data_IF_191093385855
#
_entry.id   IF_191093385855
#
_cell.length_a   1.000
_cell.length_b   1.000
_cell.length_c   1.000
_cell.angle_alpha   90.00
_cell.angle_beta   90.00
_cell.angle_gamma   90.00
#
_symmetry.space_group_name_H-M   'P 1'
#
loop_
_entity.id
_entity.type
_entity.pdbx_description
1 polymer ?
#
# COMPACT_ATOMS: atom_id res chain seq x y z
N UNK A 1 3.59 2.08 36.48
CA UNK A 1 2.68 2.64 36.01
C UNK A 1 3.91 3.85 35.28
N UNK A 2 4.21 3.62 33.86
CA UNK A 2 4.84 3.88 32.76
C UNK A 2 3.92 4.58 31.12
N UNK A 3 3.61 5.78 31.73
CA UNK A 3 2.44 6.51 30.48
C UNK A 3 3.92 6.68 29.47
N UNK A 4 3.89 6.24 28.09
CA UNK A 4 4.77 6.65 27.30
C UNK A 4 3.50 7.06 26.04
N UNK A 5 3.66 8.60 25.80
CA UNK A 5 2.56 9.03 24.81
C UNK A 5 3.52 8.53 23.58
N UNK A 6 2.90 7.84 22.92
CA UNK A 6 4.09 7.47 21.46
C UNK A 6 3.57 8.87 20.79
N UNK A 7 4.59 9.61 20.55
CA UNK A 7 4.97 11.29 19.76
C UNK A 7 4.62 10.41 18.76
N UNK A 8 3.48 10.61 18.02
CA UNK A 8 2.79 11.03 16.59
C UNK A 8 4.07 11.82 15.82
N UNK A 9 5.20 11.43 15.44
CA UNK A 9 6.05 12.23 14.57
C UNK A 9 5.39 12.13 13.16
N UNK A 10 4.38 12.90 13.05
CA UNK A 10 3.82 13.22 11.59
C UNK A 10 5.34 13.50 11.09
N UNK A 11 5.76 12.62 9.58
CA UNK A 11 6.80 13.25 8.92
C UNK A 11 6.60 14.11 8.29
N UNK A 12 7.03 15.66 8.63
CA UNK A 12 6.62 16.52 8.07
C UNK A 12 7.69 17.43 6.77
N UNK A 13 8.25 16.27 6.45
CA UNK A 13 9.15 16.25 5.28
C UNK A 13 9.60 14.42 4.50
N UNK A 14 8.33 14.53 3.83
CA UNK A 14 9.16 13.38 3.35
C UNK A 14 9.47 13.65 1.95
N UNK A 15 10.19 13.11 1.77
CA UNK A 15 11.03 13.16 0.72
C UNK A 15 10.87 12.28 -0.61
N UNK A 16 10.14 12.54 -1.70
CA UNK A 16 10.06 11.52 -3.49
C UNK A 16 11.34 12.24 -3.99
N UNK A 17 12.49 11.09 -3.98
CA UNK A 17 13.59 11.38 -5.27
C UNK A 17 12.83 11.66 -6.36
N UNK A 18 12.67 12.46 -7.03
CA UNK A 18 12.03 12.88 -8.00
C UNK A 18 13.05 13.19 -9.24
N UNK A 19 13.67 12.25 -10.17
CA UNK A 19 14.49 12.11 -11.27
C UNK A 19 13.97 12.76 -12.34
N UNK A 20 14.62 14.34 -13.59
CA UNK A 20 14.84 14.37 -14.75
C UNK A 20 15.73 13.89 -15.11
N UNK A 21 15.88 12.62 -16.41
CA UNK A 21 16.89 12.38 -17.52
C UNK A 21 16.82 12.97 -18.54
N UNK A 22 18.18 12.74 -18.82
CA UNK A 22 18.70 13.77 -20.06
C UNK A 22 19.75 13.22 -21.14
N UNK A 23 20.06 13.16 -22.31
CA UNK A 23 21.08 12.15 -22.76
C UNK A 23 21.66 13.64 -23.80
N UNK A 24 22.89 13.00 -23.81
CA UNK A 24 23.44 14.08 -24.81
C UNK A 24 23.16 13.89 -26.42
N UNK A 25 23.62 14.96 -27.29
CA UNK A 25 23.35 14.34 -28.93
C UNK A 25 24.91 13.69 -29.27
N UNK A 26 25.73 14.02 -28.63
CA UNK A 26 27.06 13.58 -29.40
C UNK A 26 27.66 12.69 -28.27
N UNK A 27 27.74 11.17 -28.85
CA UNK A 27 28.98 10.11 -28.36
C UNK A 27 30.48 10.78 -27.31
N UNK A 28 31.23 9.78 -26.71
CA UNK A 28 32.17 10.34 -25.93
C UNK A 28 32.46 9.36 -25.17
N UNK A 29 33.56 9.28 -24.78
CA UNK A 29 34.02 8.26 -23.47
C UNK A 29 33.36 8.35 -22.34
N UNK A 30 33.51 6.92 -21.67
CA UNK A 30 32.84 7.34 -20.18
C UNK A 30 32.91 8.51 -19.45
N UNK A 31 34.29 9.05 -18.95
CA UNK A 31 34.78 9.97 -18.09
C UNK A 31 33.95 11.44 -19.02
N UNK A 32 34.57 11.45 -20.18
CA UNK A 32 34.16 12.68 -20.56
C UNK A 32 32.72 12.68 -20.56
N UNK A 33 31.60 11.90 -20.79
CA UNK A 33 29.74 11.28 -20.04
C UNK A 33 29.68 12.30 -18.99
N UNK A 34 30.38 11.88 -18.05
CA UNK A 34 30.68 12.10 -16.45
C UNK A 34 30.56 13.43 -16.71
N UNK A 35 31.91 13.70 -17.36
CA UNK A 35 32.64 15.46 -16.67
C UNK A 35 31.42 16.21 -17.60
N UNK A 36 30.32 15.57 -18.67
CA UNK A 36 29.32 16.59 -19.83
C UNK A 36 27.99 16.17 -18.44
N UNK A 37 27.47 15.42 -17.99
CA UNK A 37 26.51 15.53 -16.79
C UNK A 37 26.63 16.06 -15.73
N UNK A 38 27.80 16.52 -14.93
CA UNK A 38 28.27 17.07 -14.61
C UNK A 38 28.31 18.84 -14.78
N UNK A 39 28.40 18.93 -15.85
CA UNK A 39 28.80 20.22 -16.03
C UNK A 39 26.97 20.73 -16.56
N UNK A 40 26.14 20.05 -17.00
CA UNK A 40 24.92 20.39 -17.46
C UNK A 40 23.94 19.83 -16.38
N UNK A 41 23.96 18.55 -15.78
CA UNK A 41 22.57 17.85 -14.88
C UNK A 41 23.80 17.67 -13.50
N UNK A 42 23.24 16.37 -12.73
CA UNK A 42 23.56 16.28 -11.49
C UNK A 42 24.61 15.62 -11.46
N UNK A 43 24.29 14.32 -12.42
CA UNK A 43 25.58 13.33 -12.42
C UNK A 43 25.17 12.37 -13.79
N UNK A 44 26.17 11.51 -13.81
CA UNK A 44 25.40 10.21 -14.95
C UNK A 44 24.26 9.24 -13.97
N UNK A 45 22.79 9.03 -14.93
CA UNK A 45 22.22 8.09 -14.39
C UNK A 45 22.68 6.99 -12.99
N UNK A 46 21.94 7.11 -12.22
CA UNK A 46 22.19 5.99 -10.89
C UNK A 46 20.43 5.20 -11.04
N UNK A 47 20.75 3.79 -11.96
CA UNK A 47 19.32 3.09 -11.74
C UNK A 47 18.92 2.73 -10.11
N UNK A 48 17.27 2.75 -9.75
CA UNK A 48 17.23 2.62 -8.56
C UNK A 48 16.35 1.39 -8.66
N UNK A 49 15.40 0.58 -9.75
CA UNK A 49 14.90 -0.34 -9.51
C UNK A 49 14.35 -0.66 -11.40
N UNK A 50 13.96 -2.01 -10.96
CA UNK A 50 13.14 -2.66 -12.78
C UNK A 50 12.38 -1.49 -13.71
N UNK A 51 11.46 -0.92 -12.74
CA UNK A 51 10.16 0.14 -13.14
C UNK A 51 11.21 0.95 -13.82
N UNK A 52 12.28 1.99 -13.14
CA UNK A 52 13.32 3.11 -13.99
C UNK A 52 14.08 2.43 -15.51
N UNK A 53 14.62 1.80 -15.63
CA UNK A 53 15.22 0.80 -16.55
C UNK A 53 13.85 0.65 -17.54
N UNK A 54 12.94 0.17 -17.38
CA UNK A 54 11.86 -0.50 -18.28
C UNK A 54 11.25 1.55 -18.64
N UNK A 55 11.32 2.06 -18.27
CA UNK A 55 10.79 3.40 -18.56
C UNK A 55 11.85 4.37 -19.44
N UNK A 56 13.39 4.12 -19.01
CA UNK A 56 14.12 4.46 -19.54
C UNK A 56 14.03 4.02 -20.98
N UNK A 57 14.08 2.52 -20.69
CA UNK A 57 14.38 1.82 -22.49
C UNK A 57 13.33 1.86 -23.26
N UNK A 58 12.15 2.80 -22.75
CA UNK A 58 10.63 2.81 -23.60
C UNK A 58 10.55 3.72 -23.99
N UNK A 59 11.49 5.12 -23.17
CA UNK A 59 11.30 6.58 -23.59
C UNK A 59 13.04 6.84 -24.46
N UNK A 60 13.51 6.59 -24.17
CA UNK A 60 15.52 6.91 -24.93
C UNK A 60 14.92 6.32 -26.04
N UNK A 61 15.68 7.20 -27.77
CA UNK A 61 15.78 6.68 -28.48
C UNK A 61 16.74 5.75 -28.89
N UNK A 62 16.68 4.60 -29.95
CA UNK A 62 17.48 4.16 -30.22
C UNK A 62 18.67 4.63 -30.91
N UNK A 63 19.84 3.75 -30.04
CA UNK A 63 21.23 4.63 -30.78
C UNK A 63 22.59 3.40 -30.84
N UNK A 64 22.89 3.61 -31.86
CA UNK A 64 23.75 2.42 -32.50
C UNK A 64 24.95 1.89 -31.83
N UNK A 65 25.04 3.00 -30.70
CA UNK A 65 26.59 3.18 -29.60
C UNK A 65 25.83 2.74 -28.29
N UNK A 66 24.92 2.62 -28.22
CA UNK A 66 23.60 2.64 -26.63
C UNK A 66 24.14 3.53 -25.91
N UNK A 67 24.15 3.75 -24.44
CA UNK A 67 24.01 4.83 -23.50
C UNK A 67 24.91 4.79 -22.54
N UNK A 68 25.83 5.21 -21.81
CA UNK A 68 26.55 5.52 -20.78
C UNK A 68 25.67 5.81 -19.47
N UNK A 69 26.03 4.34 -18.29
CA UNK A 69 25.57 4.63 -17.46
C UNK A 69 26.01 5.16 -15.74
N UNK A 70 25.68 5.73 -15.31
CA UNK A 70 26.62 5.96 -13.80
C UNK A 70 26.98 4.88 -13.16
N UNK A 71 27.40 3.65 -13.40
CA UNK A 71 28.01 2.98 -12.89
C UNK A 71 29.83 2.31 -12.82
N UNK A 72 29.94 2.06 -11.93
CA UNK A 72 31.65 1.43 -12.09
C UNK A 72 32.15 0.29 -10.99
N UNK A 73 32.82 -0.62 -11.56
CA UNK A 73 33.42 -1.08 -10.11
C UNK A 73 34.67 -0.89 -9.45
N UNK A 74 34.08 -0.38 -8.65
CA UNK A 74 35.40 0.50 -7.09
C UNK A 74 35.72 -0.68 -5.91
N UNK A 75 36.59 -1.09 -5.81
CA UNK A 75 37.13 -2.14 -4.77
C UNK A 75 36.47 -3.45 -5.28
N UNK A 76 36.09 -3.91 -6.13
CA UNK A 76 35.23 -5.14 -6.58
C UNK A 76 33.85 -4.92 -6.41
N UNK A 77 33.42 -3.99 -6.08
CA UNK A 77 31.75 -3.81 -5.38
C UNK A 77 31.27 -2.58 -6.48
N UNK A 78 30.20 -2.92 -7.58
CA UNK A 78 29.13 -2.06 -8.50
C UNK A 78 28.86 -0.52 -7.90
N UNK A 79 29.34 0.45 -8.11
CA UNK A 79 28.98 1.41 -7.33
C UNK A 79 28.23 2.28 -8.28
N UNK A 80 27.18 3.09 -7.54
CA UNK A 80 26.36 4.12 -8.85
C UNK A 80 27.55 5.60 -8.29
N UNK A 81 28.59 6.16 -9.22
CA UNK A 81 28.68 7.29 -8.91
C UNK A 81 28.52 8.61 -9.10
N UNK A 82 27.29 8.89 -9.07
CA UNK A 82 26.69 10.17 -8.74
C UNK A 82 25.90 9.87 -7.31
N UNK A 83 25.64 8.91 -6.49
CA UNK A 83 24.83 8.79 -5.29
C UNK A 83 26.09 8.03 -4.65
N UNK A 84 26.91 7.07 -4.67
CA UNK A 84 27.88 6.95 -4.03
C UNK A 84 27.10 5.46 -3.33
N UNK A 85 25.97 5.02 -3.98
CA UNK A 85 25.60 4.03 -3.34
C UNK A 85 25.98 2.42 -3.91
N UNK A 86 26.21 1.66 -3.50
CA UNK A 86 26.40 0.07 -4.06
C UNK A 86 25.04 -0.39 -4.87
N UNK A 87 25.21 -1.06 -5.93
CA UNK A 87 24.26 -1.58 -6.41
C UNK A 87 23.65 -2.34 -5.83
N UNK A 88 21.99 -2.45 -5.70
CA UNK A 88 20.75 -3.15 -5.45
C UNK A 88 20.54 -4.63 -6.02
N UNK A 89 20.28 -5.47 -5.37
CA UNK A 89 19.51 -6.75 -5.70
C UNK A 89 18.28 -6.27 -7.44
N UNK A 90 17.48 -5.67 -6.20
CA UNK A 90 16.35 -4.92 -7.07
C UNK A 90 16.82 -4.17 -8.37
N UNK A 91 17.78 -3.11 -8.32
CA UNK A 91 18.37 -2.82 -9.33
C UNK A 91 19.08 -2.75 -10.35
N UNK A 92 19.78 -4.55 -10.28
CA UNK A 92 20.50 -5.42 -11.11
C UNK A 92 20.00 -5.58 -12.37
N UNK A 93 21.17 -5.58 -13.01
CA UNK A 93 20.27 -5.88 -14.34
C UNK A 93 20.78 -6.53 -16.08
N UNK A 94 22.02 -6.82 -15.48
CA UNK A 94 23.24 -7.77 -16.44
C UNK A 94 22.34 -8.36 -17.93
N UNK A 95 22.98 -8.53 -18.60
CA UNK A 95 22.87 -9.05 -19.78
C UNK A 95 23.37 -10.50 -19.53
N UNK A 96 22.57 -11.91 -20.39
CA UNK A 96 23.44 -12.88 -20.00
C UNK A 96 24.61 -12.94 -20.15
N UNK A 97 25.50 -13.84 -19.67
CA UNK A 97 26.70 -13.30 -19.23
C UNK A 97 27.42 -12.78 -19.15
N UNK A 98 27.25 -11.24 -18.79
CA UNK A 98 27.47 -10.15 -18.08
C UNK A 98 27.54 -9.72 -16.85
N UNK A 99 28.50 -9.44 -15.78
CA UNK A 99 29.80 -8.46 -16.18
C UNK A 99 31.04 -9.37 -16.47
N UNK A 100 31.52 -9.34 -17.80
CA UNK A 100 32.48 -10.58 -18.15
C UNK A 100 33.97 -9.96 -18.39
N UNK A 101 34.20 -8.72 -18.15
CA UNK A 101 35.07 -7.92 -18.03
C UNK A 101 36.24 -8.45 -19.30
N UNK A 102 35.46 -8.34 -20.59
CA UNK A 102 36.21 -8.69 -21.90
C UNK A 102 36.39 -10.08 -22.09
N UNK A 103 35.71 -11.01 -21.20
CA UNK A 103 36.29 -12.48 -21.01
C UNK A 103 35.48 -13.85 -22.47
N UNK A 104 35.26 -12.78 -23.27
CA UNK A 104 34.54 -13.28 -24.37
C UNK A 104 35.85 -13.53 -25.96
N UNK A 105 36.73 -14.25 -25.02
CA UNK A 105 37.82 -14.88 -26.00
C UNK A 105 38.98 -14.10 -26.87
N UNK A 106 39.33 -13.03 -26.32
CA UNK A 106 40.35 -11.86 -26.61
C UNK A 106 41.07 -11.38 -25.19
N UNK A 107 42.72 -11.84 -24.97
CA UNK A 107 43.43 -11.85 -24.09
C UNK A 107 43.76 -10.33 -24.32
N UNK A 108 43.36 -9.07 -24.48
CA UNK A 108 43.50 -8.13 -24.38
C UNK A 108 42.97 -7.26 -23.44
N UNK A 109 44.16 -7.98 -22.06
CA UNK A 109 44.16 -6.79 -20.63
C UNK A 109 43.64 -5.76 -20.47
N UNK A 110 42.68 -5.63 -20.71
CA UNK A 110 42.03 -4.28 -20.71
C UNK A 110 40.65 -4.53 -19.85
N UNK A 111 40.88 -3.79 -18.28
CA UNK A 111 39.06 -4.17 -17.89
C UNK A 111 38.55 -3.43 -18.17
N UNK A 112 37.04 -4.18 -18.63
CA UNK A 112 35.49 -3.49 -18.93
C UNK A 112 34.59 -2.72 -17.88
N UNK A 113 36.04 -1.53 -17.26
CA UNK A 113 35.32 -0.84 -15.71
C UNK A 113 33.86 0.10 -16.12
N UNK A 114 33.68 0.23 -16.99
CA UNK A 114 32.07 1.13 -17.12
C UNK A 114 31.12 0.26 -17.92
N UNK A 115 30.16 0.85 -17.82
CA UNK A 115 28.93 0.15 -18.13
C UNK A 115 27.86 0.94 -18.95
N UNK A 116 27.46 -0.05 -20.20
CA UNK A 116 26.64 0.59 -21.06
C UNK A 116 25.08 -0.58 -21.07
N UNK A 117 23.93 0.76 -21.26
CA UNK A 117 22.88 -0.09 -21.61
C UNK A 117 22.04 0.09 -22.74
N UNK A 118 21.62 -1.40 -23.00
CA UNK A 118 21.19 -1.79 -24.37
C UNK A 118 19.67 -1.17 -24.47
N UNK A 119 19.60 -0.13 -24.74
CA UNK A 119 18.22 0.46 -25.11
C UNK A 119 17.72 0.04 -26.90
N UNK A 120 16.28 -0.51 -26.17
CA UNK A 120 15.42 -0.66 -27.33
C UNK A 120 16.66 -2.03 -28.42
N UNK A 121 17.88 -2.88 -27.92
CA UNK A 121 18.17 -3.26 -28.69
C UNK A 121 16.97 -5.02 -28.92
N UNK A 122 17.39 -5.36 -29.91
CA UNK A 122 16.48 -7.18 -30.20
C UNK A 122 16.64 -7.83 -29.31
N UNK A 123 17.91 -8.13 -28.59
CA UNK A 123 17.53 -9.06 -27.80
C UNK A 123 17.93 -8.33 -26.29
N UNK A 124 17.64 -8.97 -25.28
CA UNK A 124 17.90 -8.23 -24.14
C UNK A 124 17.42 -7.19 -23.73
N UNK A 125 16.36 -5.90 -24.24
CA UNK A 125 16.45 -4.40 -24.46
C UNK A 125 16.73 -4.22 -22.57
N UNK A 126 17.06 -2.84 -22.51
CA UNK A 126 17.40 -2.22 -21.09
C UNK A 126 18.36 -3.18 -20.40
N UNK A 127 19.00 -4.39 -20.99
CA UNK A 127 19.75 -4.78 -19.71
C UNK A 127 21.25 -4.50 -19.94
N UNK A 128 22.14 -4.40 -19.35
CA UNK A 128 23.70 -4.05 -19.08
C UNK A 128 24.87 -4.77 -19.44
N UNK A 129 26.13 -4.04 -20.29
CA UNK A 129 26.97 -4.29 -20.61
C UNK A 129 27.93 -3.53 -19.91
N UNK A 130 28.99 -4.63 -19.46
CA UNK A 130 30.78 -4.22 -18.96
C UNK A 130 31.49 -3.55 -20.13
N UNK A 131 31.75 -2.82 -20.54
CA UNK A 131 32.75 -2.47 -21.78
C UNK A 131 33.72 -1.33 -21.25
N UNK A 132 34.55 -1.55 -22.12
CA UNK A 132 36.10 -0.47 -22.12
C UNK A 132 35.38 0.91 -21.97
N UNK A 133 36.00 1.48 -20.88
CA UNK A 133 35.63 3.33 -20.55
C UNK A 133 36.03 4.30 -22.01
N UNK A 134 36.86 3.86 -22.44
CA UNK A 134 37.70 4.50 -23.65
C UNK A 134 36.93 4.56 -25.09
N UNK A 135 35.61 3.44 -25.60
CA UNK A 135 34.51 3.35 -26.26
C UNK A 135 33.51 5.26 -26.11
N UNK A 136 33.29 5.23 -27.46
CA UNK A 136 32.56 6.38 -27.34
C UNK A 136 31.21 5.61 -27.54
N UNK A 137 30.02 6.27 -26.53
CA UNK A 137 28.39 6.44 -26.21
C UNK A 137 28.01 7.60 -26.22
N UNK A 138 26.88 7.23 -26.34
CA UNK A 138 25.78 8.65 -26.07
C UNK A 138 25.54 8.55 -24.46
N UNK A 139 25.74 9.57 -23.81
CA UNK A 139 25.84 10.06 -22.21
C UNK A 139 24.14 9.97 -21.46
N UNK A 140 23.55 9.54 -20.81
CA UNK A 140 22.71 9.64 -19.83
C UNK A 140 22.69 9.96 -18.43
N UNK A 141 22.37 11.25 -18.31
CA UNK A 141 22.14 11.77 -17.37
C UNK A 141 21.13 12.10 -16.52
N UNK A 142 20.79 12.15 -14.94
CA UNK A 142 19.50 12.75 -14.16
C UNK A 142 19.72 13.86 -13.68
N UNK A 143 19.33 14.67 -13.28
CA UNK A 143 18.90 15.66 -12.29
C UNK A 143 18.22 14.76 -11.40
N UNK A 144 18.42 15.29 -9.77
CA UNK A 144 17.72 15.27 -8.58
C UNK A 144 17.54 16.03 -8.16
N UNK A 145 15.97 16.35 -8.27
CA UNK A 145 15.32 17.78 -7.80
C UNK A 145 14.81 17.10 -6.09
N UNK A 146 15.30 17.92 -5.04
CA UNK A 146 14.92 17.94 -4.16
C UNK A 146 13.56 18.80 -3.86
N UNK A 147 12.35 17.78 -4.03
CA UNK A 147 11.22 18.32 -3.98
C UNK A 147 10.58 18.30 -3.09
N UNK A 148 11.08 20.01 -1.66
CA UNK A 148 9.97 20.11 -0.71
C UNK A 148 8.75 20.27 -0.64
N UNK A 149 8.06 19.29 -0.19
CA UNK A 149 6.58 19.33 0.43
C UNK A 149 5.36 20.75 0.31
N UNK A 150 4.26 20.68 -0.56
CA UNK A 150 3.42 21.77 -0.57
C UNK A 150 2.92 22.24 -2.12
N UNK A 151 3.16 20.86 -2.53
CA UNK A 151 2.13 21.40 -4.04
C UNK A 151 1.37 20.84 -4.72
N UNK A 152 0.38 20.15 -3.71
CA UNK A 152 -1.09 19.29 -4.43
C UNK A 152 -0.79 19.62 -6.33
N UNK A 153 -0.49 18.03 -6.56
CA UNK A 153 -1.59 17.36 -7.84
C UNK A 153 -1.27 18.62 -9.14
N UNK A 154 -0.49 19.41 -9.03
CA UNK A 154 -0.29 19.99 -10.52
C UNK A 154 0.87 20.40 -11.21
N UNK A 155 2.46 19.87 -11.14
CA UNK A 155 3.40 19.97 -11.75
C UNK A 155 3.85 18.64 -12.39
N UNK A 156 2.61 18.14 -13.33
CA UNK A 156 3.24 17.62 -14.66
C UNK A 156 2.57 18.78 -15.34
N UNK A 157 3.84 19.83 -15.27
CA UNK A 157 3.90 21.01 -16.22
C UNK A 157 4.90 20.64 -17.18
N UNK A 158 5.01 20.24 -18.58
CA UNK A 158 6.01 20.47 -19.50
C UNK A 158 6.18 21.96 -19.55
N UNK A 159 7.04 22.20 -20.07
CA UNK A 159 7.56 23.54 -20.53
C UNK A 159 8.84 23.04 -21.62
N UNK A 160 7.89 22.96 -22.55
CA UNK A 160 8.65 23.81 -23.82
C UNK A 160 10.27 23.65 -24.28
N UNK A 161 10.71 23.06 -24.90
CA UNK A 161 12.04 22.45 -25.44
C UNK A 161 12.97 21.74 -25.44
N UNK A 162 12.46 20.07 -26.24
CA UNK A 162 13.45 19.79 -26.18
C UNK A 162 14.63 18.67 -25.34
N UNK A 163 14.30 17.35 -24.80
CA UNK A 163 14.75 16.21 -24.24
C UNK A 163 14.53 16.02 -22.47
N UNK A 164 13.62 16.60 -22.09
CA UNK A 164 13.08 16.31 -20.45
C UNK A 164 12.37 15.52 -20.06
N UNK A 165 12.31 14.37 -19.67
CA UNK A 165 10.96 13.53 -19.30
C UNK A 165 11.54 13.29 -17.26
N UNK A 166 10.63 13.87 -16.65
CA UNK A 166 10.35 13.70 -15.03
C UNK A 166 9.80 12.04 -15.11
N UNK A 167 9.96 11.34 -14.41
CA UNK A 167 10.20 9.86 -13.39
C UNK A 167 9.78 10.36 -12.40
N UNK A 168 8.52 10.14 -11.76
CA UNK A 168 8.87 10.48 -10.29
C UNK A 168 7.89 8.43 -10.41
N UNK A 169 9.40 7.95 -9.45
CA UNK A 169 8.46 6.64 -8.81
C UNK A 169 8.05 6.95 -7.58
N UNK A 170 7.05 6.55 -7.81
CA UNK A 170 5.93 6.53 -6.65
C UNK A 170 6.36 5.52 -5.48
N UNK A 171 6.11 5.81 -4.45
CA UNK A 171 6.72 5.37 -2.79
C UNK A 171 5.53 3.86 -2.65
N UNK A 172 6.23 2.77 -3.00
CA UNK A 172 5.66 1.64 -3.21
C UNK A 172 5.54 0.73 -1.45
N UNK A 173 4.22 0.83 -1.10
CA UNK A 173 4.09 -0.06 0.19
C UNK A 173 4.30 -1.57 -0.29
N UNK A 174 4.51 -2.04 1.07
CA UNK A 174 4.47 -3.66 0.72
C UNK A 174 3.43 -4.21 0.50
N UNK A 175 3.15 -4.90 -0.54
CA UNK A 175 1.73 -5.49 -0.79
C UNK A 175 1.03 -6.87 0.47
N UNK A 176 2.58 -7.47 0.81
CA UNK A 176 2.20 -8.71 1.86
C UNK A 176 1.60 -8.21 2.82
N UNK A 177 1.73 -7.42 3.21
CA UNK A 177 0.77 -6.67 4.72
C UNK A 177 -0.70 -6.29 4.42
N UNK A 178 -0.93 -6.13 2.94
CA UNK A 178 -2.38 -6.43 2.91
C UNK A 178 -2.87 -7.27 3.04
N UNK A 179 -2.83 -8.27 4.28
CA UNK A 179 -3.78 -9.65 4.22
C UNK A 179 -5.21 -9.79 4.34
N UNK A 180 -5.77 -10.61 4.33
CA UNK A 180 -6.95 -11.07 4.69
C UNK A 180 -7.29 -12.00 5.71
N UNK A 181 -7.73 -11.21 7.05
CA UNK A 181 -8.04 -11.82 8.34
C UNK A 181 -9.18 -12.88 8.50
N UNK A 182 -9.16 -13.32 9.38
CA UNK A 182 -10.29 -14.14 9.78
C UNK A 182 -11.74 -13.40 9.78
N UNK A 183 -12.62 -13.86 8.98
CA UNK A 183 -14.01 -13.12 9.14
C UNK A 183 -14.20 -11.60 8.77
N UNK A 184 -13.44 -11.23 7.88
CA UNK A 184 -13.04 -10.33 6.57
C UNK A 184 -13.78 -11.09 5.38
N UNK A 185 -14.60 -10.49 4.78
CA UNK A 185 -15.29 -10.87 3.79
C UNK A 185 -14.66 -10.08 2.14
N UNK A 186 -14.16 -9.17 2.39
CA UNK A 186 -13.48 -8.89 1.10
C UNK A 186 -12.74 -7.40 1.33
N UNK A 187 -11.38 -7.38 1.09
CA UNK A 187 -10.71 -5.87 0.48
C UNK A 187 -10.98 -5.32 -0.45
N UNK A 188 -11.15 -3.97 -0.45
CA UNK A 188 -10.99 -3.31 -1.64
C UNK A 188 -9.96 -2.44 -1.97
N UNK A 189 -8.77 -2.33 -2.83
CA UNK A 189 -8.13 -1.46 -2.61
C UNK A 189 -8.25 -0.35 -4.04
N UNK A 190 -8.30 0.89 -4.05
CA UNK A 190 -8.10 1.82 -4.81
C UNK A 190 -6.43 2.40 -4.60
N UNK A 191 -6.13 1.74 -6.33
CA UNK A 191 -4.54 2.42 -6.94
C UNK A 191 -4.63 3.79 -7.59
N UNK A 192 -4.44 5.16 -7.10
CA UNK A 192 -4.71 6.21 -7.90
C UNK A 192 -2.88 6.23 -9.18
N UNK A 193 -1.92 6.23 -8.52
CA UNK A 193 -0.17 6.42 -9.18
C UNK A 193 0.09 5.29 -9.22
N UNK A 194 -0.59 3.93 -9.30
CA UNK A 194 -0.26 2.63 -9.47
C UNK A 194 -0.50 1.72 -8.25
N UNK A 195 -0.16 -0.25 -8.88
CA UNK A 195 -0.45 -0.72 -7.58
C UNK A 195 0.28 -0.47 -6.37
N UNK A 196 -0.21 -0.39 -5.18
CA UNK A 196 0.40 0.11 -3.81
C UNK A 196 1.38 1.20 -3.75
N UNK A 197 1.36 1.96 -4.90
CA UNK A 197 2.04 2.81 -4.53
C UNK A 197 1.46 4.09 -3.60
N UNK A 198 2.28 5.26 -3.49
CA UNK A 198 1.74 6.47 -2.69
C UNK A 198 0.37 6.81 -2.51
N UNK A 199 -0.42 6.88 -1.73
CA UNK A 199 -1.94 7.37 -1.78
C UNK A 199 -2.54 6.09 -1.67
N UNK A 200 -1.94 5.48 -2.31
CA UNK A 200 -3.08 3.72 -2.27
C UNK A 200 -3.94 3.46 -1.11
N UNK A 201 -5.04 2.89 -1.36
CA UNK A 201 -6.40 3.46 0.15
C UNK A 201 -6.51 1.50 -0.67
N UNK A 202 -6.68 0.87 0.82
CA UNK A 202 -7.17 -0.42 1.08
C UNK A 202 -8.45 -0.22 1.89
N UNK A 203 -9.42 -0.94 1.67
CA UNK A 203 -10.58 -0.86 2.68
C UNK A 203 -11.09 -2.57 2.69
N UNK A 204 -11.51 -2.29 4.03
CA UNK A 204 -11.57 -3.95 4.81
C UNK A 204 -13.40 -3.52 4.76
N UNK A 205 -14.13 -5.16 4.89
CA UNK A 205 -15.41 -5.38 4.86
C UNK A 205 -15.37 -6.97 5.60
N UNK A 206 -16.19 -6.88 6.84
CA UNK A 206 -16.37 -7.80 7.45
C UNK A 206 -17.61 -9.11 7.08
N UNK A 207 -17.33 -10.58 7.23
CA UNK A 207 -18.98 -11.13 7.38
C UNK A 207 -20.04 -10.37 8.63
N UNK A 208 -21.18 -11.14 7.94
CA UNK A 208 -22.17 -10.51 8.65
C UNK A 208 -22.34 -11.20 9.88
N UNK A 209 -22.79 -10.36 11.15
CA UNK A 209 -22.48 -10.65 12.42
C UNK A 209 -20.74 -10.16 12.81
N UNK A 210 -20.13 -9.93 11.96
CA UNK A 210 -18.81 -8.88 12.24
C UNK A 210 -18.70 -7.24 12.22
N UNK A 211 -17.76 -7.15 12.91
CA UNK A 211 -17.36 -5.73 12.61
C UNK A 211 -16.28 -5.19 12.88
N UNK A 212 -15.82 -4.27 12.04
CA UNK A 212 -14.28 -3.75 12.05
C UNK A 212 -13.87 -2.86 13.56
N UNK A 213 -12.36 -3.81 14.03
CA UNK A 213 -12.03 -3.13 15.06
C UNK A 213 -11.21 -1.70 14.89
N UNK A 214 -11.27 -1.48 13.56
CA UNK A 214 -11.14 -0.15 13.99
C UNK A 214 -11.40 0.74 12.67
N UNK A 215 -10.83 1.46 11.92
CA UNK A 215 -11.38 2.73 11.22
C UNK A 215 -11.57 1.45 9.67
N UNK A 216 -11.31 0.41 9.63
CA UNK A 216 -11.43 -0.19 8.09
C UNK A 216 -10.57 0.01 6.68
N UNK A 217 -9.51 0.75 7.39
CA UNK A 217 -8.68 1.28 6.26
C UNK A 217 -7.66 1.77 6.58
N UNK A 218 -6.65 1.34 5.21
CA UNK A 218 -5.05 1.51 5.31
C UNK A 218 -4.44 2.62 3.97
N UNK A 219 -3.63 3.15 4.32
CA UNK A 219 -3.05 4.28 2.86
C UNK A 219 -1.69 3.79 3.27
N UNK A 220 -1.42 3.70 1.63
CA UNK A 220 0.37 3.63 1.67
C UNK A 220 1.08 5.48 1.88
N UNK A 221 1.57 5.77 2.70
CA UNK A 221 2.23 7.04 3.28
C UNK A 221 3.38 7.07 1.91
N UNK A 222 4.13 8.15 2.58
CA UNK A 222 4.98 8.50 1.52
C UNK A 222 6.55 8.25 2.07
N UNK A 223 6.14 7.64 3.44
CA UNK A 223 7.31 6.13 4.16
C UNK A 223 7.74 5.06 3.37
N UNK A 224 6.98 4.51 2.46
CA UNK A 224 6.52 3.11 2.25
C UNK A 224 6.34 2.33 3.01
N UNK A 225 5.31 2.64 4.01
CA UNK A 225 4.99 1.84 5.01
C UNK A 225 3.74 2.54 5.10
N UNK A 226 2.55 1.30 5.35
CA UNK A 226 0.91 1.36 5.43
C UNK A 226 0.60 2.45 6.74
N UNK A 227 -0.46 3.22 6.66
CA UNK A 227 -0.66 4.07 7.90
C UNK A 227 -1.18 3.15 8.98
N UNK A 228 -1.66 1.87 9.16
CA UNK A 228 -2.08 1.11 10.28
C UNK A 228 -2.13 -0.41 9.42
N UNK A 229 -2.25 -1.53 10.46
CA UNK A 229 -2.33 -2.73 10.33
C UNK A 229 -3.46 -3.21 9.51
N UNK A 230 -3.76 -4.74 8.88
CA UNK A 230 -4.51 -4.95 8.81
C UNK A 230 -5.93 -5.14 9.81
N UNK A 231 -7.24 -4.15 9.89
CA UNK A 231 -7.91 -4.47 11.13
C UNK A 231 -8.68 -6.38 11.45
N UNK A 232 -8.76 -6.08 12.48
CA UNK A 232 -9.56 -7.74 12.65
C UNK A 232 -11.02 -7.22 12.71
N UNK A 233 -11.79 -8.28 12.54
CA UNK A 233 -13.78 -8.84 12.65
C UNK A 233 -13.82 -9.19 14.05
N UNK A 234 -14.61 -8.40 14.43
CA UNK A 234 -15.22 -8.93 16.10
C UNK A 234 -16.43 -9.29 15.71
N UNK A 235 -16.70 -9.86 16.86
CA UNK A 235 -17.94 -10.37 16.73
C UNK A 235 -18.78 -9.51 17.21
N UNK A 236 -20.35 -9.13 16.60
CA UNK A 236 -21.02 -8.37 17.28
C UNK A 236 -21.50 -8.68 18.64
N UNK A 237 -22.01 -7.69 19.48
CA UNK A 237 -22.48 -7.94 20.72
C UNK A 237 -24.03 -7.27 20.82
N UNK A 238 -24.94 -7.93 20.93
CA UNK A 238 -26.25 -7.20 21.98
C UNK A 238 -26.48 -7.00 22.99
N UNK A 239 -27.36 -5.88 23.09
CA UNK A 239 -27.18 -5.37 24.54
C UNK A 239 -27.45 -6.87 25.72
N UNK A 240 -27.00 -6.93 26.57
CA UNK A 240 -26.94 -8.16 27.71
C UNK A 240 -28.83 -8.15 28.25
N UNK A 241 -29.80 -8.53 27.82
CA UNK A 241 -30.76 -9.08 28.44
C UNK A 241 -30.76 -9.47 29.59
N UNK A 242 -31.48 -9.33 30.46
CA UNK A 242 -32.45 -9.30 31.84
C UNK A 242 -33.37 -10.43 32.11
N UNK A 243 -33.41 -11.62 33.15
CA UNK A 243 -34.82 -12.29 33.77
C UNK A 243 -35.55 -11.15 33.98
N UNK A 244 -37.21 -11.10 33.03
CA UNK A 244 -38.35 -10.17 33.53
C UNK A 244 -38.37 -10.33 34.97
N UNK A 245 -38.61 -8.97 35.66
CA UNK A 245 -39.83 -9.30 37.36
C UNK A 245 -40.85 -10.46 36.73
N UNK A 246 -40.66 -11.53 37.99
CA UNK A 246 -42.39 -12.25 37.75
C UNK A 246 -42.39 -13.16 36.58
N UNK A 247 -41.20 -13.42 35.50
CA UNK A 247 -41.08 -14.11 34.76
C UNK A 247 -39.40 -15.12 34.90
N UNK A 248 -39.37 -15.50 33.65
CA UNK A 248 -38.47 -16.56 32.94
C UNK A 248 -37.64 -15.97 31.49
N UNK A 249 -35.90 -16.69 31.83
CA UNK A 249 -35.10 -16.35 30.42
C UNK A 249 -34.45 -17.51 30.34
N UNK A 250 -34.30 -17.70 29.13
CA UNK A 250 -33.83 -19.14 28.41
C UNK A 250 -33.35 -18.83 27.17
N UNK A 251 -31.72 -18.66 27.16
CA UNK A 251 -30.73 -18.46 26.44
C UNK A 251 -29.68 -19.21 25.80
N UNK A 252 -29.88 -19.39 24.13
CA UNK A 252 -28.43 -20.17 23.50
C UNK A 252 -27.60 -19.40 22.63
N UNK A 253 -26.50 -19.24 23.41
CA UNK A 253 -25.60 -18.50 23.03
C UNK A 253 -24.39 -19.09 21.89
N UNK A 254 -24.82 -19.55 20.78
CA UNK A 254 -23.58 -20.49 20.42
C UNK A 254 -22.20 -19.62 19.85
N UNK A 255 -22.07 -18.56 19.72
CA UNK A 255 -21.02 -17.82 19.39
C UNK A 255 -20.01 -17.18 20.01
N UNK A 256 -21.16 -16.91 21.16
CA UNK A 256 -20.38 -15.66 22.73
C UNK A 256 -21.66 -15.61 23.38
N UNK A 257 -21.66 -15.28 24.67
CA UNK A 257 -23.12 -14.46 25.25
C UNK A 257 -23.24 -13.33 24.50
N UNK A 258 -24.48 -13.43 24.38
CA UNK A 258 -25.33 -12.18 23.67
C UNK A 258 -24.86 -11.71 22.48
N UNK A 259 -23.94 -12.38 21.63
CA UNK A 259 -23.56 -12.08 20.62
C UNK A 259 -24.38 -12.68 19.59
N UNK A 260 -24.22 -12.42 18.03
CA UNK A 260 -24.62 -12.48 16.95
C UNK A 260 -25.26 -14.35 17.01
N UNK A 261 -26.74 -14.09 16.23
CA UNK A 261 -27.38 -15.94 16.52
C UNK A 261 -27.77 -15.92 17.78
N UNK A 262 -27.32 -15.55 18.85
CA UNK A 262 -27.87 -16.03 20.15
C UNK A 262 -29.77 -15.42 20.23
N UNK A 263 -30.21 -16.77 20.70
CA UNK A 263 -31.46 -16.13 20.90
C UNK A 263 -32.15 -16.82 22.33
N UNK A 264 -32.83 -15.63 22.78
CA UNK A 264 -33.64 -16.30 24.29
C UNK A 264 -34.69 -15.93 23.52
N UNK A 265 -35.44 -17.03 25.14
CA UNK A 265 -37.08 -16.90 24.86
C UNK A 265 -37.56 -16.94 26.36
N UNK A 266 -38.70 -16.60 26.07
CA UNK A 266 -39.32 -15.58 27.68
C UNK A 266 -40.60 -16.45 28.25
N UNK A 267 -40.54 -16.51 28.78
CA UNK A 267 -41.83 -17.06 30.17
C UNK A 267 -42.24 -16.36 31.52
N UNK A 268 -44.37 -16.05 31.34
CA UNK A 268 -43.94 -15.35 33.25
C UNK A 268 -44.73 -16.27 33.85
N UNK A 269 -44.45 -16.11 34.71
CA UNK A 269 -45.27 -17.09 35.93
C UNK A 269 -46.82 -16.96 35.99
N UNK A 270 -47.49 -18.07 36.63
CA UNK A 270 -48.35 -17.78 36.51
C UNK A 270 -49.37 -16.69 37.19
N UNK A 271 -50.21 -16.37 36.55
CA UNK A 271 -51.18 -15.51 36.61
C UNK A 271 -50.43 -13.88 36.06
N UNK A 272 -49.48 -13.69 35.54
CA UNK A 272 -48.85 -12.90 33.88
C UNK A 272 -48.81 -13.85 32.92
N UNK A 273 -48.81 -11.89 32.05
CA UNK A 273 -48.65 -12.47 30.52
C UNK A 273 -47.44 -11.46 30.13
N UNK A 274 -47.02 -12.00 28.58
CA UNK A 274 -46.11 -11.51 28.47
C UNK A 274 -46.68 -10.29 28.07
N UNK A 275 -46.10 -8.96 27.81
CA UNK A 275 -46.13 -7.88 27.04
C UNK A 275 -44.68 -6.76 26.77
N UNK A 276 -45.07 -5.79 26.11
CA UNK A 276 -43.71 -5.40 25.17
C UNK A 276 -43.27 -5.59 23.95
N UNK A 277 -43.36 -7.26 23.64
CA UNK A 277 -43.04 -7.45 22.52
C UNK A 277 -43.54 -8.27 21.62
N UNK A 278 -43.34 -8.29 20.40
CA UNK A 278 -44.18 -9.15 18.83
C UNK A 278 -43.85 -10.39 18.97
N UNK A 279 -43.22 -11.10 20.15
CA UNK A 279 -42.68 -12.61 20.52
C UNK A 279 -41.78 -12.57 21.62
N UNK A 280 -42.12 -14.23 22.10
CA UNK A 280 -41.96 -14.62 23.32
C UNK A 280 -40.26 -15.05 23.36
N UNK A 281 -39.60 -14.93 21.53
CA UNK A 281 -38.31 -15.33 21.25
C UNK A 281 -37.48 -13.59 20.64
N UNK A 282 -36.33 -13.55 21.22
CA UNK A 282 -35.34 -12.72 20.80
C UNK A 282 -34.40 -13.07 20.30
N UNK A 283 -34.01 -12.66 19.03
CA UNK A 283 -32.93 -13.22 18.06
C UNK A 283 -31.99 -11.93 18.00
N UNK A 284 -30.25 -12.50 17.98
CA UNK A 284 -29.67 -11.27 18.12
C UNK A 284 -29.21 -11.25 16.54
N UNK A 285 -29.15 -9.84 16.21
CA UNK A 285 -29.08 -9.81 14.47
C UNK A 285 -27.83 -9.05 14.27
N UNK A 286 -27.18 -9.20 12.89
CA UNK A 286 -25.70 -8.68 12.81
C UNK A 286 -25.89 -7.44 12.83
N UNK A 287 -26.43 -6.42 13.08
CA UNK A 287 -26.53 -5.26 13.66
C UNK A 287 -26.15 -4.96 15.10
N UNK A 288 -25.91 -6.02 15.86
CA UNK A 288 -25.80 -5.84 17.68
C UNK A 288 -27.18 -5.34 18.22
N UNK A 289 -28.30 -5.22 17.49
CA UNK A 289 -29.53 -5.58 18.01
C UNK A 289 -30.61 -6.91 17.93
N UNK A 290 -31.19 -6.44 19.09
CA UNK A 290 -32.43 -7.76 19.26
C UNK A 290 -33.45 -7.59 18.25
N UNK A 291 -33.81 -8.39 17.38
CA UNK A 291 -34.63 -8.23 16.89
C UNK A 291 -36.45 -7.74 17.55
N UNK A 292 -36.14 -7.25 18.66
CA UNK A 292 -37.12 -6.73 19.42
C UNK A 292 -37.15 -6.31 20.49
N UNK A 293 -37.96 -5.83 21.37
CA UNK A 293 -37.52 -4.91 22.48
C UNK A 293 -38.04 -5.94 23.39
N UNK A 294 -36.94 -6.05 24.85
CA UNK A 294 -37.32 -7.01 25.86
C UNK A 294 -38.68 -6.86 25.76
N UNK A 295 -39.09 -7.95 26.38
CA UNK A 295 -40.98 -8.28 26.87
C UNK A 295 -40.83 -8.16 28.82
N UNK A 296 -41.90 -8.03 28.99
CA UNK A 296 -42.19 -7.99 30.48
C UNK A 296 -43.37 -8.83 30.75
N UNK A 297 -43.16 -8.86 32.13
CA UNK A 297 -44.80 -9.98 32.71
C UNK A 297 -45.98 -9.03 33.39
N UNK A 298 -47.03 -8.61 32.48
CA UNK A 298 -47.95 -7.83 33.21
C UNK A 298 -48.94 -8.97 34.31
N UNK A 299 -49.31 -8.41 35.01
CA UNK A 299 -50.74 -9.10 35.78
C UNK A 299 -51.47 -9.18 35.42
N UNK A 300 -52.42 -10.36 35.37
CA UNK A 300 -53.69 -10.74 34.71
C UNK A 300 -54.44 -9.61 35.23
N UNK A 301 -54.90 -9.15 36.51
CA UNK A 301 -55.84 -8.26 37.05
C UNK A 301 -55.84 -6.79 36.60
N UNK A 302 -54.61 -6.35 35.58
CA UNK A 302 -54.16 -4.99 34.93
C UNK A 302 -54.76 -4.85 33.48
N UNK A 303 -55.28 -5.95 33.24
CA UNK A 303 -56.13 -6.14 31.95
C UNK A 303 -57.40 -5.64 31.74
N UNK A 304 -58.21 -6.26 32.95
CA UNK A 304 -59.19 -5.91 33.14
C UNK A 304 -60.42 -4.64 33.55
N UNK A 305 -59.16 -4.07 33.85
CA UNK A 305 -59.30 -2.20 34.02
C UNK A 305 -59.65 -1.15 33.05
N UNK A 306 -59.29 -1.32 32.29
CA UNK A 306 -60.55 -1.05 31.20
C UNK A 306 -61.05 -1.77 30.24
N UNK A 307 -62.24 -2.21 30.44
CA UNK A 307 -63.57 -2.76 30.60
C UNK A 307 -64.76 -2.29 30.89
N UNK A 308 -65.23 -1.61 29.77
CA UNK A 308 -66.50 -0.26 30.33
C UNK A 308 -68.07 -0.37 30.92
N UNK A 309 -67.64 -1.83 31.71
CA UNK A 309 -69.01 -2.16 32.46
C UNK A 309 -68.72 -1.80 33.48
N UNK A 310 -69.09 -1.14 34.54
CA UNK A 310 -69.19 -0.57 35.73
C UNK A 310 -69.75 0.59 36.11
N UNK A 311 -71.24 0.88 35.57
CA UNK A 311 -72.07 1.93 35.86
C UNK A 311 -73.31 0.89 35.21
N UNK A 312 -73.97 0.54 36.45
CA UNK A 312 -75.46 0.26 36.88
C UNK A 312 -75.96 -0.48 38.09
N UNK A 313 -76.60 0.30 39.16
CA UNK A 313 -77.28 -0.10 40.09
C UNK A 313 -76.16 -0.65 41.38
#
# INVERSE_FOLDING_TARGET
KLNTSVNRNLCLHCFVDCWSYYFSNNTMTWQKAREWCQEHYTDMVAIQNQEEITHLNSWLPKKDGYYWIGIRKIQNVWTWVGTNKPLTEEATNWASNEPNNGKNGKIDGKNEDCVEMYVKRYNEPGKWNDERCSKRKTALCYTGEKIHEYIHFTLCVLSIGDTAQKLCIFVKCNKDEVTLPEKVSEVSCSHTNGEYSYDSMCQYSCEEGYQLSSSGSMRCTANGSWSEQPPTCELVQCKELSTPERGFMDCSDPLGSSSYQSTCVFSCEEGYVLAGSQSNSLRCEGSGLWNDSQPHCDGTDSIFVNSPFAFLC
#
